data_IF_029832218234
#
_entry.id   IF_029832218234
#
_cell.length_a   1.000
_cell.length_b   1.000
_cell.length_c   1.000
_cell.angle_alpha   90.00
_cell.angle_beta   90.00
_cell.angle_gamma   90.00
#
_symmetry.space_group_name_H-M   'P 1'
#
loop_
_entity.id
_entity.type
_entity.pdbx_description
1 polymer ?
#
# COMPACT_ATOMS: atom_id res chain seq x y z
N UNK A 1 15.63 -6.91 -10.30
CA UNK A 1 15.69 -5.92 -10.55
C UNK A 1 14.43 -4.39 -9.66
N UNK A 2 14.23 -3.41 -9.30
CA UNK A 2 13.10 -3.00 -8.28
C UNK A 2 12.13 -3.19 -8.37
N UNK A 3 11.68 -3.64 -7.32
CA UNK A 3 10.50 -4.36 -7.00
C UNK A 3 9.39 -3.68 -6.61
N UNK A 4 9.58 -2.52 -6.26
CA UNK A 4 8.60 -1.18 -6.10
C UNK A 4 8.86 -0.09 -5.88
N UNK A 5 8.75 1.05 -6.42
CA UNK A 5 8.80 2.49 -5.36
C UNK A 5 7.41 2.73 -4.56
N UNK A 6 8.14 3.16 -3.41
CA UNK A 6 7.13 3.87 -2.25
C UNK A 6 7.03 5.18 -2.00
N UNK A 7 5.97 6.17 -1.75
CA UNK A 7 6.03 7.06 -1.51
C UNK A 7 5.14 7.18 -0.27
N UNK A 8 5.35 8.30 0.77
CA UNK A 8 4.42 8.25 2.08
C UNK A 8 4.11 9.49 1.94
N UNK A 9 2.49 9.56 1.88
CA UNK A 9 1.51 10.44 1.86
C UNK A 9 1.42 11.45 3.44
N UNK A 10 0.75 12.57 3.22
CA UNK A 10 0.53 13.14 4.02
C UNK A 10 -0.77 12.71 5.09
N UNK A 11 -1.86 12.73 4.07
CA UNK A 11 -3.00 12.19 4.69
C UNK A 11 -4.04 10.94 4.05
N UNK A 12 -4.93 10.36 4.39
CA UNK A 12 -5.12 8.99 3.94
C UNK A 12 -5.94 9.95 2.13
N UNK A 13 -6.73 10.95 2.28
CA UNK A 13 -7.40 11.17 1.25
C UNK A 13 -6.30 11.35 -0.24
N UNK A 14 -5.15 12.32 0.67
CA UNK A 14 -3.79 11.88 -0.70
C UNK A 14 -3.92 10.40 -1.41
N UNK A 15 -4.04 9.53 -0.44
CA UNK A 15 -4.23 8.49 -1.16
C UNK A 15 -5.10 7.74 -2.03
N UNK A 16 -6.17 8.02 -1.49
CA UNK A 16 -7.45 8.05 -2.09
C UNK A 16 -7.73 8.88 -3.73
N UNK A 17 -7.18 10.04 -3.49
CA UNK A 17 -7.37 10.86 -4.83
C UNK A 17 -6.04 10.24 -5.85
N UNK A 18 -4.96 10.31 -5.26
CA UNK A 18 -4.10 8.97 -5.60
C UNK A 18 -4.79 7.49 -7.12
N UNK A 19 -5.28 7.60 -6.05
CA UNK A 19 -6.40 6.16 -6.58
C UNK A 19 -7.31 6.60 -7.47
N UNK A 20 -7.50 7.67 -7.43
CA UNK A 20 -8.67 7.99 -8.48
C UNK A 20 -8.04 8.08 -9.86
N UNK A 21 -6.88 9.52 -9.38
CA UNK A 21 -6.14 9.75 -10.56
C UNK A 21 -5.51 8.81 -11.55
N UNK A 22 -5.12 8.16 -10.84
CA UNK A 22 -4.22 7.35 -11.55
C UNK A 22 -5.10 5.70 -12.57
N UNK A 23 -6.03 5.69 -11.70
CA UNK A 23 -7.16 4.93 -12.59
C UNK A 23 -7.79 5.77 -13.53
N UNK A 24 -7.97 6.78 -13.91
CA UNK A 24 -8.43 7.64 -14.72
C UNK A 24 -7.44 8.15 -15.85
N UNK A 25 -6.26 7.75 -15.22
CA UNK A 25 -5.09 7.95 -16.48
C UNK A 25 -4.72 6.31 -17.19
N UNK A 26 -5.53 5.16 -16.12
CA UNK A 26 -5.60 4.03 -17.13
C UNK A 26 -4.28 3.14 -16.76
N UNK A 27 -3.64 3.33 -15.32
CA UNK A 27 -3.35 3.06 -14.42
C UNK A 27 -3.92 1.19 -13.92
N UNK A 28 -3.20 0.39 -13.80
CA UNK A 28 -4.08 -1.04 -13.53
C UNK A 28 -3.44 -0.64 -11.69
N UNK A 29 -4.40 -0.63 -10.96
CA UNK A 29 -4.55 -0.78 -9.45
C UNK A 29 -4.55 -2.24 -9.05
N UNK A 30 -2.86 -3.19 -8.30
CA UNK A 30 -2.65 -3.90 -8.01
C UNK A 30 -3.41 -4.45 -6.82
N UNK A 31 -3.71 -3.14 -5.82
CA UNK A 31 -4.12 -3.47 -4.71
C UNK A 31 -4.52 -1.96 -4.14
N UNK A 32 -5.81 -1.96 -3.13
CA UNK A 32 -6.09 -0.59 -2.63
C UNK A 32 -7.03 0.53 -3.36
N UNK A 33 -7.05 1.44 -2.83
CA UNK A 33 -6.76 2.00 -1.79
C UNK A 33 -7.27 1.30 -0.36
N UNK A 34 -6.93 0.87 0.51
CA UNK A 34 -6.95 0.10 1.93
C UNK A 34 -6.40 -0.07 2.93
N UNK A 35 -7.10 -0.08 4.08
CA UNK A 35 -6.14 -0.54 5.22
C UNK A 35 -5.66 -1.58 5.72
N UNK A 36 -4.27 -1.97 6.09
CA UNK A 36 -3.65 -3.04 6.23
C UNK A 36 -3.08 -2.95 7.59
N UNK A 37 -2.17 -4.33 7.70
CA UNK A 37 -1.83 -4.78 9.09
C UNK A 37 -0.33 -4.71 9.43
N UNK A 38 0.56 -4.38 8.30
CA UNK A 38 1.70 -3.99 8.38
C UNK A 38 2.68 -2.98 9.24
N UNK A 39 1.61 -1.91 9.66
CA UNK A 39 2.07 -0.99 10.61
C UNK A 39 0.88 -0.19 11.12
N UNK A 40 0.62 0.55 12.09
CA UNK A 40 -0.29 1.03 13.01
C UNK A 40 -1.12 1.84 12.29
N UNK A 41 -1.92 2.03 11.83
CA UNK A 41 -3.17 2.97 10.44
C UNK A 41 -2.38 3.02 9.43
N UNK A 42 -1.74 1.87 8.97
CA UNK A 42 -1.21 1.84 7.68
C UNK A 42 -2.13 1.58 6.31
N UNK A 43 -2.18 2.83 5.80
CA UNK A 43 -3.62 2.98 4.30
C UNK A 43 -2.43 2.90 3.22
N UNK A 44 -3.44 2.59 2.45
CA UNK A 44 -2.21 2.30 0.74
C UNK A 44 -3.13 2.33 -0.28
N UNK A 45 -2.21 2.38 -1.24
CA UNK A 45 -2.23 1.95 -2.71
C UNK A 45 -1.49 1.87 -3.45
N UNK A 46 -1.61 0.30 -4.42
CA UNK A 46 -0.10 -0.13 -5.06
C UNK A 46 -0.61 -0.38 -6.48
N UNK A 47 -0.40 0.46 -7.34
CA UNK A 47 -0.27 -0.30 -8.94
C UNK A 47 0.37 0.30 -9.76
N UNK A 48 0.88 -0.24 -11.22
CA UNK A 48 1.74 -0.61 -12.45
C UNK A 48 1.58 1.10 -12.85
N UNK A 49 2.72 1.41 -13.00
CA UNK A 49 2.79 2.35 -14.37
C UNK A 49 3.36 1.63 -16.00
N UNK A 50 2.95 2.65 -16.68
CA UNK A 50 2.64 1.72 -18.36
C UNK A 50 4.26 0.96 -18.96
N UNK A 51 5.08 0.59 -17.92
CA UNK A 51 6.42 -0.27 -18.26
C UNK A 51 6.35 -1.20 -17.13
N UNK A 52 5.29 -1.37 -16.25
CA UNK A 52 4.68 -2.24 -15.43
C UNK A 52 5.67 -2.06 -14.07
N UNK A 53 6.33 -1.04 -13.70
CA UNK A 53 6.76 -0.60 -12.51
C UNK A 53 5.72 -0.59 -11.73
N UNK A 54 5.99 -1.18 -10.09
CA UNK A 54 4.66 -0.77 -9.28
C UNK A 54 5.13 0.00 -8.04
N UNK A 55 4.62 1.01 -8.02
CA UNK A 55 4.64 2.64 -7.33
C UNK A 55 3.14 2.28 -6.28
N UNK A 56 3.63 2.22 -5.00
CA UNK A 56 3.41 2.42 -3.83
C UNK A 56 3.12 3.72 -2.79
N UNK A 57 1.53 4.54 -3.24
CA UNK A 57 1.48 5.44 -2.10
C UNK A 57 0.78 5.14 -0.99
N UNK A 58 1.71 5.40 0.30
CA UNK A 58 1.19 5.06 1.55
C UNK A 58 1.12 6.02 2.84
N UNK A 59 -0.15 5.80 3.66
CA UNK A 59 0.04 6.68 4.69
C UNK A 59 0.20 6.21 6.05
N UNK A 60 1.04 6.92 7.09
CA UNK A 60 1.10 5.89 8.40
C UNK A 60 1.12 6.90 9.09
N UNK A 61 -0.04 7.43 10.38
CA UNK A 61 -0.10 8.38 10.96
C UNK A 61 1.55 8.99 11.79
N UNK A 62 1.60 10.24 11.92
CA UNK A 62 2.81 10.75 12.63
C UNK A 62 4.39 10.11 12.05
N UNK A 63 5.36 9.60 13.38
CA UNK A 63 6.41 9.28 13.02
C UNK A 63 6.34 7.74 12.25
N UNK A 64 5.16 7.01 12.45
CA UNK A 64 5.04 5.64 12.01
C UNK A 64 5.79 4.82 12.89
N UNK A 65 6.48 3.90 12.30
CA UNK A 65 7.68 2.57 12.55
C UNK A 65 9.20 3.23 13.29
N UNK A 66 9.23 4.82 12.39
CA UNK A 66 10.57 5.39 13.27
C UNK A 66 10.20 6.17 14.46
N UNK A 67 9.10 6.04 15.36
CA UNK A 67 9.20 6.34 16.91
C UNK A 67 9.33 4.97 17.67
N UNK A 68 10.14 5.65 18.64
CA UNK A 68 10.68 4.47 19.87
C UNK A 68 9.11 3.50 20.11
N UNK A 69 9.48 2.19 20.36
CA UNK A 69 8.25 1.23 21.13
C UNK A 69 7.24 1.18 20.01
N UNK A 70 7.30 1.58 18.70
CA UNK A 70 6.37 0.93 17.32
C UNK A 70 6.44 -0.74 17.10
N UNK A 71 6.26 -1.15 16.40
CA UNK A 71 6.65 -2.59 15.71
C UNK A 71 5.50 -3.04 14.55
N UNK A 72 6.27 -3.37 13.66
CA UNK A 72 5.45 -3.93 12.60
C UNK A 72 4.02 -4.91 12.74
N UNK A 73 3.26 -4.92 12.15
CA UNK A 73 2.23 -5.97 12.75
C UNK A 73 2.35 -6.86 12.20
N UNK A 74 1.67 -7.81 11.43
CA UNK A 74 0.96 -9.07 11.12
C UNK A 74 1.79 -9.31 10.01
N UNK A 75 2.94 -10.41 10.24
CA UNK A 75 4.30 -11.16 8.86
C UNK A 75 3.10 -11.62 8.15
N UNK A 76 1.88 -12.42 8.05
CA UNK A 76 1.28 -12.70 7.27
C UNK A 76 0.33 -11.72 6.27
N UNK A 77 0.36 -10.62 6.38
CA UNK A 77 -0.22 -9.68 5.25
C UNK A 77 -0.11 -9.47 4.30
N UNK A 78 0.85 -9.95 3.72
CA UNK A 78 1.20 -10.08 2.28
C UNK A 78 1.83 -11.00 2.01
N UNK A 79 1.30 -12.14 2.60
CA UNK A 79 1.63 -13.59 1.62
C UNK A 79 0.61 -13.84 0.89
N UNK A 80 1.13 -14.37 -0.20
CA UNK A 80 0.37 -14.67 -1.91
C UNK A 80 0.51 -16.10 -1.99
N UNK A 81 -0.58 -16.81 -2.65
CA UNK A 81 -0.45 -17.77 -2.80
C UNK A 81 -1.48 -17.57 -4.33
N UNK A 82 -0.65 -18.56 -5.57
CA UNK A 82 -1.09 -18.31 -6.53
C UNK A 82 -1.53 -16.85 -7.14
N UNK A 83 -0.57 -15.82 -6.79
CA UNK A 83 -0.96 -14.57 -7.50
C UNK A 83 -2.22 -13.95 -6.51
N UNK A 84 -2.60 -14.30 -5.39
CA UNK A 84 -3.94 -13.54 -4.80
C UNK A 84 -3.14 -13.71 -2.90
N UNK A 85 -3.82 -12.61 -2.60
CA UNK A 85 -3.87 -12.61 -1.15
C UNK A 85 -4.15 -13.78 -0.42
N UNK A 86 -3.27 -14.83 0.23
CA UNK A 86 -3.58 -15.51 1.26
C UNK A 86 -5.07 -14.94 2.39
N UNK A 87 -6.42 -15.03 1.82
CA UNK A 87 -6.53 -14.54 2.58
C UNK A 87 -7.32 -14.39 3.82
N UNK A 88 -7.15 -13.47 4.56
CA UNK A 88 -7.92 -13.99 5.92
C UNK A 88 -9.78 -13.88 5.67
N UNK A 89 -10.08 -14.34 5.18
CA UNK A 89 -11.55 -15.33 4.79
C UNK A 89 -11.56 -15.89 6.00
N UNK A 90 -12.18 -15.32 7.00
CA UNK A 90 -12.82 -16.06 8.36
C UNK A 90 -14.53 -16.80 7.62
#
# INVERSE_FOLDING_TARGET
GLHHLCFRARTMEDVDETAILVSKLGAKIVRGPEERDWAPGYYYVLFEDPDGIRLEINFIPGKGLLKKGESFGSEDDYIRIDGKDKNNDG
#
